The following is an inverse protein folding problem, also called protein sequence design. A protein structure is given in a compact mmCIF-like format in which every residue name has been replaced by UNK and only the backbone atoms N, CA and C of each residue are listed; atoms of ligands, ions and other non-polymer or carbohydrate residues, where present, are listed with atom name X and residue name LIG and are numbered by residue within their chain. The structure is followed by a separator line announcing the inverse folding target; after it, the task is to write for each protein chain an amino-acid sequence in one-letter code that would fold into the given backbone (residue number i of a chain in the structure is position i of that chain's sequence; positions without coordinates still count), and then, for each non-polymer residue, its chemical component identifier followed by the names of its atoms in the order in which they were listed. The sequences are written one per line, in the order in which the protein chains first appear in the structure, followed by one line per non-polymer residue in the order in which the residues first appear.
data_IF_324751581541
#
_entry.id   IF_324751581541
#
_cell.length_a   1.000
_cell.length_b   1.000
_cell.length_c   1.000
_cell.angle_alpha   90.00
_cell.angle_beta   90.00
_cell.angle_gamma   90.00
#
_symmetry.space_group_name_H-M   'P 1'
#
loop_
_entity.id
_entity.type
_entity.pdbx_description
1 polymer ?
#
# COMPACT_ATOMS: atom_id res chain seq x y z
N UNK A 1 56.78 7.17 47.76
CA UNK A 1 56.92 6.54 46.36
C UNK A 1 56.49 5.52 45.25
N UNK A 2 57.13 4.59 46.16
CA UNK A 2 56.67 2.94 45.95
C UNK A 2 55.30 2.56 45.89
N UNK A 3 54.36 2.76 46.71
CA UNK A 3 52.80 2.28 47.30
C UNK A 3 52.16 3.12 45.66
N UNK A 4 52.44 4.18 45.63
CA UNK A 4 51.74 4.98 44.54
C UNK A 4 52.07 4.60 43.13
N UNK A 5 53.01 3.94 43.21
CA UNK A 5 53.36 3.40 41.50
C UNK A 5 53.10 1.91 41.67
N UNK A 6 52.75 1.57 42.66
CA UNK A 6 52.40 -0.05 42.91
C UNK A 6 50.65 -0.30 42.88
N UNK A 7 50.03 0.85 43.41
CA UNK A 7 48.66 1.16 43.23
C UNK A 7 48.30 1.23 41.53
N UNK A 8 48.64 2.27 40.57
CA UNK A 8 48.84 2.69 39.32
C UNK A 8 49.05 1.27 38.91
N UNK A 9 50.08 0.46 38.79
CA UNK A 9 50.49 -0.59 38.00
C UNK A 9 49.45 -1.87 38.26
N UNK A 10 48.88 -1.55 39.33
CA UNK A 10 47.75 -2.75 39.73
C UNK A 10 46.39 -2.38 39.01
N UNK A 11 46.00 -0.81 38.93
CA UNK A 11 45.05 -0.43 38.32
C UNK A 11 44.85 -0.47 36.89
N UNK A 12 46.17 -0.49 36.45
CA UNK A 12 46.28 -0.65 35.01
C UNK A 12 46.19 -2.29 34.38
N UNK A 13 46.74 -2.80 35.11
CA UNK A 13 46.57 -4.32 34.81
C UNK A 13 44.89 -4.96 35.32
N UNK A 14 44.04 -4.13 36.04
CA UNK A 14 42.55 -4.00 36.31
C UNK A 14 41.77 -4.00 34.72
N UNK A 15 42.24 -2.72 34.55
CA UNK A 15 41.44 -1.88 33.24
C UNK A 15 41.94 -2.74 31.99
N UNK A 16 43.25 -3.79 31.97
CA UNK A 16 43.43 -4.34 30.78
C UNK A 16 43.02 -5.52 31.12
N UNK A 17 42.42 -6.44 32.26
CA UNK A 17 41.76 -7.23 32.15
C UNK A 17 40.57 -7.44 32.00
N UNK A 18 40.17 -6.58 32.54
CA UNK A 18 38.61 -5.72 31.93
C UNK A 18 38.04 -5.74 31.03
N UNK A 19 38.97 -5.02 29.86
CA UNK A 19 39.38 -4.72 28.70
C UNK A 19 38.74 -6.25 27.60
N UNK A 20 39.58 -6.90 28.21
CA UNK A 20 39.84 -8.30 27.41
C UNK A 20 38.55 -9.01 27.91
N UNK A 21 38.30 -9.08 29.51
CA UNK A 21 36.68 -9.58 29.32
C UNK A 21 35.73 -9.30 28.40
N UNK A 22 35.13 -7.99 28.57
CA UNK A 22 34.83 -7.31 26.99
C UNK A 22 34.53 -7.74 26.08
N UNK A 23 35.82 -7.29 24.95
CA UNK A 23 36.15 -7.74 24.11
C UNK A 23 36.31 -8.74 23.88
N UNK A 24 36.32 -9.81 24.82
CA UNK A 24 35.96 -11.31 24.16
C UNK A 24 34.20 -11.81 24.54
N UNK A 25 34.32 -11.31 25.55
CA UNK A 25 32.57 -11.67 25.83
C UNK A 25 31.43 -10.68 25.94
N UNK A 26 31.54 -9.53 25.68
CA UNK A 26 30.83 -8.70 25.77
C UNK A 26 29.48 -8.80 24.51
N UNK A 27 29.53 -9.48 23.41
CA UNK A 27 28.91 -9.14 22.38
C UNK A 27 28.36 -11.02 22.65
N UNK A 28 28.64 -11.97 22.99
CA UNK A 28 28.39 -13.05 23.52
C UNK A 28 27.04 -13.34 24.47
N UNK A 29 26.32 -13.98 23.68
CA UNK A 29 24.80 -14.28 24.71
C UNK A 29 23.94 -13.47 24.60
N UNK A 30 23.74 -12.07 23.57
CA UNK A 30 22.78 -11.46 23.61
C UNK A 30 21.83 -12.11 22.54
N UNK A 31 20.45 -11.61 22.75
CA UNK A 31 19.62 -11.81 21.44
C UNK A 31 18.57 -10.49 21.61
N UNK A 32 18.23 -10.44 20.37
CA UNK A 32 17.58 -9.53 19.72
C UNK A 32 16.97 -9.61 18.57
N UNK A 33 15.28 -8.89 18.94
CA UNK A 33 14.04 -9.18 18.13
C UNK A 33 13.53 -7.87 17.63
N UNK A 34 13.39 -7.47 17.07
CA UNK A 34 12.38 -6.54 16.48
C UNK A 34 11.09 -7.16 15.78
N UNK A 35 9.87 -6.08 16.19
CA UNK A 35 8.11 -6.49 15.69
C UNK A 35 7.65 -5.19 16.06
N UNK A 36 6.99 -5.31 14.69
CA UNK A 36 6.21 -4.11 14.96
C UNK A 36 4.51 -4.08 15.57
N UNK A 37 3.87 -3.29 16.11
CA UNK A 37 2.62 -3.66 16.82
C UNK A 37 1.60 -4.17 15.54
N UNK A 38 1.62 -3.91 14.53
CA UNK A 38 0.50 -4.50 13.43
C UNK A 38 1.58 -4.69 12.26
N UNK A 39 0.96 -5.42 11.85
CA UNK A 39 1.81 -5.93 9.89
C UNK A 39 1.58 -5.49 8.76
N UNK A 40 0.60 -4.67 9.02
CA UNK A 40 -0.02 -3.49 8.32
C UNK A 40 -0.95 -2.15 8.74
N UNK A 41 -0.74 -0.93 8.02
CA UNK A 41 -1.46 0.05 8.74
C UNK A 41 -1.56 1.08 7.33
N UNK A 42 -2.04 2.09 7.31
CA UNK A 42 -2.63 2.98 5.80
C UNK A 42 -1.23 4.05 6.37
N UNK A 43 -1.02 4.83 5.65
CA UNK A 43 -0.19 6.30 5.13
C UNK A 43 -0.99 7.35 5.86
N UNK A 44 -0.30 7.45 7.25
CA UNK A 44 -0.80 8.60 7.53
C UNK A 44 -0.80 7.84 9.12
N UNK A 45 -1.51 6.70 9.72
CA UNK A 45 -0.89 6.14 11.00
C UNK A 45 0.13 6.32 11.34
N UNK A 46 0.07 5.91 12.94
CA UNK A 46 0.77 5.35 13.76
C UNK A 46 0.48 3.84 14.03
N UNK A 47 2.21 3.32 14.99
CA UNK A 47 2.61 2.23 14.96
C UNK A 47 3.18 2.52 15.69
N UNK A 48 3.68 0.99 16.57
CA UNK A 48 4.39 0.94 17.55
C UNK A 48 5.99 0.12 17.53
N UNK A 49 7.19 0.28 16.84
CA UNK A 49 8.20 -0.37 16.90
C UNK A 49 8.44 -1.21 17.77
N UNK A 50 8.98 -2.31 18.46
CA UNK A 50 8.92 -2.95 19.30
C UNK A 50 10.87 -3.38 19.37
N UNK A 51 11.30 -2.87 20.10
CA UNK A 51 12.77 -3.92 20.29
C UNK A 51 13.01 -4.63 21.95
N UNK A 52 13.40 -5.75 21.70
CA UNK A 52 13.41 -6.33 22.72
C UNK A 52 15.04 -7.06 22.75
N UNK A 53 15.62 -6.57 23.66
CA UNK A 53 17.30 -6.74 24.04
C UNK A 53 17.36 -7.45 25.12
N UNK A 54 17.73 -8.94 25.09
CA UNK A 54 18.41 -9.77 26.61
C UNK A 54 19.60 -10.32 26.34
N UNK A 55 20.04 -9.67 27.64
CA UNK A 55 21.15 -10.28 28.03
C UNK A 55 21.13 -11.72 28.54
N UNK A 56 21.75 -12.82 27.75
CA UNK A 56 21.95 -13.60 28.53
C UNK A 56 22.74 -14.78 29.32
N UNK A 57 23.77 -13.36 29.77
CA UNK A 57 25.22 -13.89 30.67
C UNK A 57 25.25 -13.43 31.74
N UNK A 58 26.18 -13.57 32.67
CA UNK A 58 26.31 -13.09 34.05
C UNK A 58 26.84 -11.72 34.06
N UNK A 59 27.57 -11.15 32.64
CA UNK A 59 28.39 -10.11 32.61
C UNK A 59 27.62 -9.18 32.41
N UNK A 60 27.72 -8.05 32.88
CA UNK A 60 26.65 -6.39 32.77
C UNK A 60 26.88 -6.02 31.63
N UNK A 61 26.07 -5.54 30.91
CA UNK A 61 26.37 -4.60 29.80
C UNK A 61 26.26 -3.20 30.00
N UNK A 62 27.56 -2.16 30.44
CA UNK A 62 27.02 -0.87 30.81
C UNK A 62 26.43 -0.24 29.77
N UNK A 63 26.85 -0.23 28.48
CA UNK A 63 26.14 0.04 27.12
C UNK A 63 26.23 -0.88 26.53
N UNK A 64 24.74 -1.02 25.36
CA UNK A 64 24.80 -1.56 23.82
C UNK A 64 24.23 -1.10 23.12
N UNK A 65 24.66 -0.30 22.20
CA UNK A 65 24.32 0.88 21.15
C UNK A 65 23.71 -0.55 19.94
N UNK A 66 22.29 -0.36 19.40
CA UNK A 66 21.73 -0.39 18.30
C UNK A 66 21.87 0.31 17.39
N UNK A 67 22.16 -0.08 16.14
CA UNK A 67 21.80 0.87 15.12
C UNK A 67 21.21 0.19 13.76
N UNK A 68 20.45 0.55 12.89
CA UNK A 68 19.40 0.28 11.92
C UNK A 68 19.63 0.66 11.34
N UNK A 69 19.42 1.03 10.04
CA UNK A 69 18.60 1.69 8.69
C UNK A 69 16.89 1.81 8.93
N UNK A 70 16.32 3.04 8.97
CA UNK A 70 14.86 2.94 8.81
C UNK A 70 14.84 4.10 7.82
N UNK A 71 13.85 4.12 6.60
CA UNK A 71 13.40 4.91 5.98
C UNK A 71 12.90 5.86 6.47
N UNK A 72 13.31 7.31 6.03
CA UNK A 72 12.88 8.59 6.44
C UNK A 72 11.11 8.81 6.23
N UNK A 73 10.45 7.62 5.32
CA UNK A 73 9.00 7.83 5.50
C UNK A 73 8.53 6.92 6.98
N UNK A 74 9.30 6.72 7.58
CA UNK A 74 9.12 6.05 9.32
C UNK A 74 9.13 6.99 10.17
N UNK A 75 8.25 8.06 10.52
CA UNK A 75 8.94 9.30 11.55
C UNK A 75 8.63 8.81 12.83
N UNK A 76 10.06 9.11 13.72
CA UNK A 76 9.41 8.75 15.45
C UNK A 76 8.75 10.28 15.91
N UNK A 77 7.96 10.07 16.71
CA UNK A 77 7.03 10.81 17.23
C UNK A 77 7.59 11.61 17.77
N UNK A 78 8.99 10.64 18.74
CA UNK A 78 10.48 11.90 19.94
C UNK A 78 11.16 11.94 18.79
N UNK A 79 11.25 13.33 18.82
CA UNK A 79 12.67 13.75 18.35
C UNK A 79 13.47 13.47 18.76
N UNK A 80 13.97 13.11 19.84
CA UNK A 80 14.94 12.48 20.58
C UNK A 80 15.56 11.54 19.86
N UNK A 81 14.75 10.75 19.40
CA UNK A 81 14.79 9.52 18.84
C UNK A 81 15.20 9.99 17.04
N UNK A 82 14.90 10.49 16.71
CA UNK A 82 15.30 11.06 15.34
C UNK A 82 16.83 11.24 15.33
N UNK A 83 17.07 9.55 14.38
CA UNK A 83 18.83 9.82 14.15
C UNK A 83 18.89 10.83 12.86
N UNK A 84 19.84 11.14 12.72
CA UNK A 84 20.52 11.68 11.45
C UNK A 84 20.64 11.00 10.06
N UNK A 85 19.21 11.26 9.55
CA UNK A 85 19.16 11.03 8.23
C UNK A 85 18.25 9.63 8.57
N UNK A 86 18.45 8.57 7.33
CA UNK A 86 18.40 6.64 7.91
C UNK A 86 18.54 6.10 8.87
N UNK A 87 20.16 6.87 9.62
CA UNK A 87 20.20 5.80 10.47
C UNK A 87 19.10 5.93 11.89
N UNK A 88 18.77 5.28 12.69
CA UNK A 88 18.29 5.14 13.68
C UNK A 88 19.27 4.53 14.77
N UNK A 89 19.71 5.12 15.75
CA UNK A 89 20.29 4.69 17.00
C UNK A 89 19.98 4.88 18.49
N UNK A 90 20.11 3.58 18.84
CA UNK A 90 19.34 3.43 20.33
C UNK A 90 20.51 2.73 20.93
N UNK A 91 20.18 3.36 22.76
CA UNK A 91 21.49 3.35 23.39
C UNK A 91 20.81 2.15 24.65
N UNK A 92 21.27 1.08 25.16
CA UNK A 92 20.46 0.55 26.06
C UNK A 92 21.66 0.33 27.23
N UNK A 93 21.64 -0.10 28.69
CA UNK A 93 21.90 -0.57 29.88
C UNK A 93 21.44 -2.14 29.95
N UNK A 94 21.76 -3.10 30.35
CA UNK A 94 21.71 -4.20 30.35
C UNK A 94 22.77 -4.89 31.90
N UNK A 95 21.66 -5.24 33.18
CA UNK A 95 22.05 -6.20 34.05
C UNK A 95 22.52 -7.45 33.33
N UNK A 96 22.82 -8.14 33.94
CA UNK A 96 22.99 -10.06 34.26
C UNK A 96 21.49 -10.23 34.04
N UNK A 97 21.58 -11.25 33.06
CA UNK A 97 20.20 -11.71 32.70
C UNK A 97 18.85 -11.12 32.67
N UNK A 98 19.24 -9.55 32.44
CA UNK A 98 18.29 -8.69 31.76
C UNK A 98 17.58 -8.68 30.77
N UNK A 99 16.08 -8.86 30.57
CA UNK A 99 15.39 -8.25 29.25
C UNK A 99 14.75 -7.09 29.38
N UNK A 100 15.03 -5.98 28.10
CA UNK A 100 14.18 -5.19 28.11
C UNK A 100 13.53 -5.23 26.82
N UNK A 101 12.68 -4.40 26.88
CA UNK A 101 12.10 -4.06 25.87
C UNK A 101 11.30 -2.45 25.61
N UNK A 102 11.22 -1.95 24.59
CA UNK A 102 11.48 -0.75 24.75
C UNK A 102 9.92 -0.42 23.03
N UNK A 103 9.39 0.19 23.45
CA UNK A 103 8.68 0.76 22.90
C UNK A 103 8.22 1.91 21.83
N UNK A 104 8.85 2.12 20.61
CA UNK A 104 8.74 3.56 20.19
C UNK A 104 7.81 3.81 18.92
N UNK A 105 6.49 4.99 19.46
CA UNK A 105 5.76 5.01 18.56
C UNK A 105 6.33 5.73 17.49
N UNK A 106 5.82 5.27 16.35
CA UNK A 106 6.14 5.85 14.79
C UNK A 106 5.35 6.19 13.80
N UNK A 107 5.09 7.10 13.17
CA UNK A 107 3.92 7.62 11.56
C UNK A 107 4.87 6.98 10.79
N UNK A 108 3.59 6.52 9.80
CA UNK A 108 3.82 6.05 8.52
C UNK A 108 3.51 7.11 6.96
N UNK A 109 4.58 7.67 7.22
CA UNK A 109 4.31 8.86 5.71
C UNK A 109 3.96 8.34 4.81
N UNK A 110 4.27 7.33 3.74
CA UNK A 110 4.25 7.27 2.77
C UNK A 110 4.24 5.54 2.89
N UNK A 111 2.80 5.39 1.73
CA UNK A 111 2.82 3.50 1.25
C UNK A 111 4.05 3.21 1.30
N UNK A 112 4.29 1.88 1.18
CA UNK A 112 5.39 1.01 0.94
C UNK A 112 5.32 -0.49 1.62
N UNK A 113 6.29 -1.19 1.46
CA UNK A 113 6.72 -2.50 1.94
C UNK A 113 8.25 -2.18 2.38
N UNK A 114 8.38 -1.88 3.74
CA UNK A 114 9.18 -1.65 4.51
C UNK A 114 9.87 -2.92 5.15
N UNK A 115 10.68 -3.19 4.49
CA UNK A 115 12.08 -4.82 5.38
C UNK A 115 12.90 -4.13 5.95
N UNK A 116 13.17 -5.16 7.40
CA UNK A 116 14.31 -4.39 8.30
C UNK A 116 15.18 -6.37 8.16
N UNK A 117 16.35 -6.13 7.27
CA UNK A 117 16.64 -7.54 7.63
C UNK A 117 17.76 -7.42 8.55
N UNK A 118 18.30 -6.82 9.62
CA UNK A 118 19.84 -6.56 10.33
C UNK A 118 19.89 -5.33 10.81
N UNK A 119 20.14 -5.59 12.25
CA UNK A 119 20.65 -4.91 13.25
C UNK A 119 22.03 -4.69 13.58
N UNK A 120 22.85 -4.12 14.12
CA UNK A 120 24.41 -3.42 13.99
C UNK A 120 24.39 -3.25 15.90
N UNK A 121 24.93 -4.14 16.46
CA UNK A 121 24.99 -4.42 17.77
C UNK A 121 26.19 -3.83 17.92
N UNK A 122 26.55 -2.50 19.35
CA UNK A 122 27.81 -2.28 19.62
C UNK A 122 28.01 -2.79 21.06
N UNK A 123 29.14 -2.99 21.49
CA UNK A 123 29.07 -2.97 22.95
C UNK A 123 30.61 -2.76 23.40
N UNK A 124 31.15 -2.43 24.62
CA UNK A 124 32.28 -2.50 24.60
C UNK A 124 32.33 -2.18 26.25
N UNK A 125 33.89 -1.75 26.72
CA UNK A 125 33.99 -1.82 28.33
C UNK A 125 33.35 -0.04 29.07
N UNK A 126 33.56 -0.63 30.44
CA UNK A 126 32.85 0.38 31.13
C UNK A 126 33.59 1.73 30.68
N UNK A 127 35.27 1.95 30.24
CA UNK A 127 35.82 3.05 30.43
C UNK A 127 36.14 3.15 28.83
N UNK A 128 35.69 2.61 27.80
CA UNK A 128 35.44 3.25 26.50
C UNK A 128 36.62 2.85 25.89
N UNK A 129 37.61 2.23 26.42
CA UNK A 129 38.82 1.82 25.69
C UNK A 129 38.61 0.66 24.33
N UNK A 130 37.64 -0.23 24.33
CA UNK A 130 37.51 -1.11 23.58
C UNK A 130 36.01 -0.62 22.57
N UNK A 131 35.54 -0.80 21.99
CA UNK A 131 34.30 -1.00 21.17
C UNK A 131 34.54 -2.17 20.31
N UNK A 132 33.29 -2.94 20.70
CA UNK A 132 33.24 -4.62 19.20
C UNK A 132 31.59 -4.48 19.07
N UNK A 133 31.68 -5.09 17.64
CA UNK A 133 30.24 -5.01 17.26
C UNK A 133 29.97 -5.85 16.23
N UNK A 134 28.71 -6.44 16.46
CA UNK A 134 28.16 -7.92 15.59
C UNK A 134 26.91 -7.21 15.10
N UNK A 135 26.93 -8.27 13.76
CA UNK A 135 26.03 -7.68 12.70
C UNK A 135 24.69 -9.04 13.03
N UNK A 136 23.28 -8.83 13.85
CA UNK A 136 22.21 -9.99 13.49
C UNK A 136 21.19 -9.63 12.65
N UNK A 137 20.72 -10.97 11.96
CA UNK A 137 19.57 -10.94 10.97
C UNK A 137 18.79 -10.56 12.25
N UNK A 138 17.47 -9.80 11.77
CA UNK A 138 16.75 -9.66 12.82
C UNK A 138 15.53 -8.81 11.85
N UNK A 139 14.88 -10.07 10.89
CA UNK A 139 13.72 -9.71 10.30
C UNK A 139 12.51 -9.48 10.70
N UNK A 140 12.37 -8.34 10.38
CA UNK A 140 10.90 -7.76 10.40
C UNK A 140 10.20 -6.56 9.31
N UNK A 141 9.24 -6.90 9.26
CA UNK A 141 8.41 -5.68 8.21
C UNK A 141 7.26 -5.31 8.52
N UNK A 142 7.15 -4.36 7.64
CA UNK A 142 5.46 -3.91 7.70
C UNK A 142 5.06 -3.38 6.46
N UNK A 143 4.12 -3.36 6.34
CA UNK A 143 3.55 -3.06 4.88
C UNK A 143 2.78 -1.72 5.40
N UNK A 144 2.71 -0.63 4.69
CA UNK A 144 2.28 0.64 4.92
C UNK A 144 1.26 0.81 3.46
N UNK A 145 -0.22 0.67 3.41
CA UNK A 145 -1.33 1.13 2.35
C UNK A 145 -1.25 2.39 1.94
N UNK A 146 -1.48 3.03 0.56
CA UNK A 146 -2.46 3.95 0.58
C UNK A 146 -2.73 4.49 1.36
N UNK A 147 -2.97 6.36 1.78
CA UNK A 147 -3.84 6.60 2.49
C UNK A 147 -5.17 6.97 1.94
N UNK A 148 -6.36 6.82 2.58
CA UNK A 148 -7.33 7.02 2.36
C UNK A 148 -7.91 7.93 2.44
N UNK A 149 -8.87 8.81 1.41
CA UNK A 149 -9.30 9.90 0.93
C UNK A 149 -10.79 9.83 1.21
N UNK A 150 -11.58 10.87 1.98
CA UNK A 150 -13.21 11.06 1.99
C UNK A 150 -13.23 10.66 0.17
N UNK A 151 -14.62 9.94 0.26
CA UNK A 151 -15.18 9.56 -1.52
C UNK A 151 -15.64 10.89 -1.69
N UNK A 152 -16.15 11.95 -0.89
CA UNK A 152 -16.61 13.63 -1.46
C UNK A 152 -15.86 14.08 -1.98
N UNK A 153 -14.39 13.88 -1.30
CA UNK A 153 -13.28 14.53 -1.99
C UNK A 153 -12.33 14.57 -3.07
N UNK A 154 -12.86 13.28 -3.87
CA UNK A 154 -12.11 12.50 -5.14
C UNK A 154 -12.92 13.07 -6.19
N UNK A 155 -12.38 13.44 -7.40
CA UNK A 155 -13.05 14.40 -8.56
C UNK A 155 -13.70 13.14 -9.36
N UNK A 156 -14.91 12.69 -8.95
CA UNK A 156 -15.38 11.29 -9.57
C UNK A 156 -15.88 12.27 -11.10
N UNK A 157 -16.37 11.24 -11.94
CA UNK A 157 -16.72 12.07 -13.58
C UNK A 157 -17.92 12.30 -13.01
N UNK A 158 -18.99 11.64 -12.16
CA UNK A 158 -20.13 12.41 -11.69
C UNK A 158 -20.59 12.42 -10.20
N UNK A 159 -21.23 13.27 -8.99
CA UNK A 159 -21.56 12.84 -8.31
C UNK A 159 -22.08 11.56 -7.91
N UNK A 160 -22.86 10.97 -8.67
CA UNK A 160 -23.60 9.74 -8.40
C UNK A 160 -23.08 8.72 -9.25
N UNK A 161 -21.90 8.57 -9.76
CA UNK A 161 -21.29 8.09 -10.49
C UNK A 161 -21.11 6.72 -9.49
N UNK A 162 -20.28 6.29 -8.43
CA UNK A 162 -20.57 5.41 -7.84
C UNK A 162 -21.48 4.76 -7.01
N UNK A 163 -22.47 5.73 -6.93
CA UNK A 163 -24.11 5.22 -6.73
C UNK A 163 -24.74 4.39 -7.95
N UNK A 164 -24.58 4.76 -9.20
CA UNK A 164 -24.67 4.52 -10.68
C UNK A 164 -24.36 3.29 -10.59
N UNK A 165 -22.61 2.73 -10.33
CA UNK A 165 -22.56 1.43 -10.40
C UNK A 165 -22.87 0.39 -9.76
N UNK A 166 -22.89 1.34 -8.19
CA UNK A 166 -23.73 0.32 -7.43
C UNK A 166 -25.32 -0.36 -7.83
N UNK A 167 -25.69 0.73 -8.47
CA UNK A 167 -27.43 0.69 -8.59
C UNK A 167 -27.28 -0.45 -9.93
N UNK A 168 -26.33 -0.14 -11.09
CA UNK A 168 -26.15 -0.97 -11.70
C UNK A 168 -26.58 -2.98 -11.68
N UNK A 169 -25.92 -3.10 -10.72
CA UNK A 169 -26.17 -4.14 -10.27
C UNK A 169 -27.23 -5.07 -9.56
N UNK A 170 -27.64 -4.08 -9.27
CA UNK A 170 -29.00 -4.45 -9.14
C UNK A 170 -30.41 -4.38 -9.92
N UNK A 171 -30.32 -3.65 -11.29
CA UNK A 171 -31.05 -3.35 -12.48
C UNK A 171 -30.77 -4.25 -13.50
N UNK A 172 -29.78 -4.66 -13.87
CA UNK A 172 -29.95 -5.96 -15.12
C UNK A 172 -30.82 -7.08 -14.49
N UNK A 173 -31.47 -7.28 -15.11
CA UNK A 173 -32.03 -8.61 -15.16
C UNK A 173 -31.32 -9.54 -16.45
N UNK A 174 -30.75 -10.63 -16.06
CA UNK A 174 -30.24 -11.84 -16.89
C UNK A 174 -31.47 -12.28 -17.96
N UNK A 175 -31.32 -12.25 -19.28
CA UNK A 175 -32.56 -13.07 -19.73
C UNK A 175 -32.47 -14.23 -19.77
N UNK A 176 -31.26 -14.95 -19.00
CA UNK A 176 -31.01 -16.45 -19.27
C UNK A 176 -31.52 -16.92 -17.84
N UNK A 177 -31.33 -16.61 -16.59
CA UNK A 177 -32.10 -16.49 -15.20
C UNK A 177 -33.31 -16.37 -15.16
N UNK A 178 -33.91 -17.55 -14.56
CA UNK A 178 -35.08 -17.37 -14.09
C UNK A 178 -35.21 -17.87 -12.59
N UNK A 179 -35.70 -16.38 -11.76
CA UNK A 179 -35.69 -16.56 -10.66
C UNK A 179 -37.08 -17.10 -9.94
N UNK A 180 -38.19 -17.51 -11.25
CA UNK A 180 -39.38 -18.32 -10.74
C UNK A 180 -40.80 -17.54 -12.04
N UNK A 181 -41.87 -17.42 -11.23
CA UNK A 181 -42.92 -16.90 -11.81
C UNK A 181 -44.16 -16.20 -10.73
N UNK A 182 -44.53 -15.12 -11.57
CA UNK A 182 -45.40 -14.30 -10.99
C UNK A 182 -46.55 -13.91 -11.70
N UNK A 183 -47.79 -13.74 -11.12
CA UNK A 183 -48.66 -13.22 -11.63
C UNK A 183 -48.74 -12.18 -12.69
N UNK A 184 -49.21 -12.04 -14.15
CA UNK A 184 -49.28 -11.00 -14.71
C UNK A 184 -49.64 -9.57 -14.46
N UNK A 185 -48.60 -8.51 -14.59
CA UNK A 185 -49.54 -6.88 -14.04
C UNK A 185 -50.16 -6.20 -15.40
N UNK A 186 -50.74 -5.21 -15.20
CA UNK A 186 -50.91 -4.79 -16.25
C UNK A 186 -49.50 -3.60 -16.60
N UNK A 187 -49.08 -3.77 -17.86
CA UNK A 187 -47.82 -3.44 -18.24
C UNK A 187 -46.66 -3.92 -18.29
N UNK A 188 -46.81 -5.43 -18.06
CA UNK A 188 -45.87 -6.75 -18.20
C UNK A 188 -45.92 -6.68 -19.95
N UNK A 189 -44.71 -7.09 -20.27
CA UNK A 189 -44.46 -7.17 -21.90
C UNK A 189 -44.72 -8.70 -22.30
N UNK A 190 -45.59 -9.45 -23.28
CA UNK A 190 -46.80 -10.10 -23.05
C UNK A 190 -45.20 -10.98 -23.72
N UNK A 191 -44.19 -10.37 -24.21
CA UNK A 191 -43.35 -11.89 -24.69
C UNK A 191 -42.43 -12.13 -23.40
N UNK A 192 -42.65 -11.39 -22.28
CA UNK A 192 -42.58 -12.71 -21.29
C UNK A 192 -43.03 -13.44 -20.09
N UNK A 193 -44.71 -13.52 -21.25
CA UNK A 193 -45.38 -14.81 -19.72
C UNK A 193 -44.72 -16.27 -20.54
N UNK A 194 -44.89 -16.37 -19.37
CA UNK A 194 -44.64 -17.89 -19.31
C UNK A 194 -45.87 -19.15 -19.31
N UNK A 195 -46.38 -19.53 -20.60
CA UNK A 195 -47.51 -20.04 -21.05
C UNK A 195 -47.40 -21.55 -20.36
N UNK A 196 -46.35 -21.97 -19.67
CA UNK A 196 -46.43 -23.42 -19.01
C UNK A 196 -46.81 -23.27 -18.13
N UNK A 197 -46.50 -22.61 -17.00
CA UNK A 197 -46.90 -22.05 -15.74
C UNK A 197 -48.62 -21.18 -15.83
N UNK A 198 -48.93 -20.58 -16.77
CA UNK A 198 -50.15 -20.35 -16.84
C UNK A 198 -51.46 -21.53 -17.18
N UNK A 199 -50.95 -22.40 -18.06
CA UNK A 199 -51.89 -23.36 -17.99
C UNK A 199 -51.94 -23.94 -17.22
N UNK A 200 -51.05 -24.39 -15.64
CA UNK A 200 -51.05 -24.51 -15.03
C UNK A 200 -52.33 -23.83 -13.66
N UNK A 201 -51.66 -22.69 -13.56
CA UNK A 201 -52.66 -21.91 -12.40
C UNK A 201 -53.69 -21.30 -13.24
N UNK A 202 -54.19 -21.34 -14.46
CA UNK A 202 -55.39 -20.87 -15.19
C UNK A 202 -55.01 -18.92 -14.86
N UNK A 203 -54.06 -18.48 -15.28
CA UNK A 203 -54.09 -17.27 -14.86
C UNK A 203 -52.73 -16.71 -15.17
N UNK A 204 -52.53 -15.80 -16.01
CA UNK A 204 -51.70 -15.31 -16.81
C UNK A 204 -50.04 -14.93 -15.68
N UNK A 205 -49.50 -16.23 -16.02
CA UNK A 205 -47.70 -15.85 -15.66
C UNK A 205 -47.09 -15.16 -16.17
N UNK A 206 -45.90 -14.35 -15.81
CA UNK A 206 -44.76 -13.88 -16.12
C UNK A 206 -43.40 -14.42 -15.42
N UNK A 207 -42.67 -14.87 -16.31
CA UNK A 207 -41.18 -15.66 -15.73
C UNK A 207 -40.55 -14.17 -15.04
N UNK A 208 -40.58 -13.80 -13.54
CA UNK A 208 -39.85 -13.81 -13.01
C UNK A 208 -38.13 -13.38 -13.57
N UNK A 209 -37.43 -13.24 -14.08
CA UNK A 209 -36.09 -13.08 -14.45
C UNK A 209 -35.17 -12.80 -13.19
N UNK A 210 -34.31 -13.43 -12.72
CA UNK A 210 -33.48 -13.37 -11.74
C UNK A 210 -32.39 -11.83 -12.33
N UNK A 211 -31.85 -10.79 -10.91
CA UNK A 211 -30.74 -9.76 -11.26
C UNK A 211 -29.46 -10.75 -10.95
N UNK A 212 -28.75 -11.18 -12.47
CA UNK A 212 -27.40 -11.45 -12.77
C UNK A 212 -26.29 -10.41 -13.32
N UNK A 213 -26.74 -9.45 -12.55
CA UNK A 213 -25.32 -8.72 -13.09
C UNK A 213 -24.17 -8.36 -12.12
N UNK A 214 -23.46 -9.73 -12.66
CA UNK A 214 -22.08 -9.72 -11.83
C UNK A 214 -21.08 -8.26 -12.75
N UNK A 215 -21.61 -7.20 -12.07
CA UNK A 215 -20.70 -5.76 -12.96
C UNK A 215 -19.49 -5.70 -11.81
N UNK A 216 -18.40 -6.30 -13.00
CA UNK A 216 -17.14 -5.80 -12.29
C UNK A 216 -16.71 -4.14 -12.53
N UNK A 217 -15.86 -4.02 -11.26
CA UNK A 217 -15.09 -2.51 -10.85
C UNK A 217 -13.71 -2.79 -11.75
N UNK A 218 -13.24 -2.35 -12.36
CA UNK A 218 -11.93 -1.79 -12.86
C UNK A 218 -11.12 -0.50 -12.63
N UNK A 219 -10.79 -0.66 -11.56
CA UNK A 219 -9.40 0.49 -11.15
C UNK A 219 -8.23 0.44 -12.28
N UNK A 220 -8.16 1.51 -13.16
CA UNK A 220 -6.71 1.06 -13.41
C UNK A 220 -5.92 2.77 -13.49
N UNK A 221 -4.90 2.69 -12.62
CA UNK A 221 -4.24 3.67 -12.41
C UNK A 221 -2.88 3.93 -13.45
N UNK A 222 -2.54 4.80 -13.89
CA UNK A 222 -1.87 5.38 -14.93
C UNK A 222 -0.81 6.12 -14.52
N UNK A 223 0.63 5.37 -14.49
CA UNK A 223 1.64 5.62 -13.84
C UNK A 223 2.75 6.73 -14.86
N UNK A 224 2.17 6.80 -16.11
CA UNK A 224 3.17 7.52 -17.22
C UNK A 224 2.14 9.15 -16.99
N UNK A 225 3.30 9.98 -16.82
CA UNK A 225 2.64 11.66 -16.59
C UNK A 225 3.34 12.34 -17.66
N UNK A 226 3.57 11.95 -18.60
CA UNK A 226 3.70 12.57 -20.09
C UNK A 226 3.28 11.85 -21.36
N UNK A 227 2.23 11.36 -20.99
CA UNK A 227 1.05 10.99 -22.49
C UNK A 227 1.64 9.75 -22.85
N UNK A 228 2.10 9.70 -23.98
CA UNK A 228 2.96 8.28 -24.91
C UNK A 228 4.47 8.31 -24.64
N UNK A 229 5.01 9.30 -23.89
CA UNK A 229 6.72 9.30 -23.81
C UNK A 229 6.82 8.16 -22.77
N UNK A 230 7.71 7.52 -22.39
CA UNK A 230 8.04 7.12 -21.40
C UNK A 230 9.04 7.69 -20.94
N UNK A 231 9.01 8.97 -20.13
CA UNK A 231 9.94 10.10 -18.83
C UNK A 231 9.98 9.04 -17.83
N UNK A 232 10.73 9.52 -16.37
CA UNK A 232 10.59 9.41 -15.31
C UNK A 232 9.41 9.99 -14.87
N UNK A 233 9.47 9.33 -13.91
CA UNK A 233 7.95 10.22 -12.66
C UNK A 233 8.53 11.59 -12.23
N UNK A 234 7.58 12.52 -13.06
CA UNK A 234 8.00 13.91 -12.53
C UNK A 234 7.49 14.27 -10.80
N UNK A 235 6.08 14.04 -10.82
CA UNK A 235 5.70 13.76 -10.04
C UNK A 235 5.19 13.02 -8.49
N UNK A 236 6.16 12.33 -7.81
CA UNK A 236 5.45 11.16 -7.08
C UNK A 236 4.32 11.73 -5.96
N UNK A 237 4.39 12.93 -5.48
CA UNK A 237 2.71 13.02 -5.03
C UNK A 237 1.86 13.26 -5.56
N UNK A 238 1.80 13.22 -6.97
CA UNK A 238 0.25 12.91 -7.78
C UNK A 238 0.23 11.39 -7.88
N UNK A 239 1.11 10.39 -8.12
CA UNK A 239 0.66 9.42 -8.60
C UNK A 239 0.57 8.53 -6.66
N UNK A 240 1.17 9.04 -5.83
CA UNK A 240 0.40 8.73 -4.18
C UNK A 240 -1.20 8.73 -4.13
N UNK A 241 -1.21 10.01 -4.82
CA UNK A 241 -2.33 10.74 -4.36
C UNK A 241 -3.58 9.76 -5.21
N UNK A 242 -3.23 9.67 -6.63
CA UNK A 242 -3.74 8.66 -7.58
C UNK A 242 -3.73 7.19 -6.69
N UNK A 243 -3.21 6.62 -6.14
CA UNK A 243 -3.00 5.54 -5.31
C UNK A 243 -4.17 5.46 -4.41
N UNK A 244 -3.87 6.67 -3.53
CA UNK A 244 -5.07 7.17 -2.51
C UNK A 244 -6.61 7.05 -2.82
N UNK A 245 -6.56 7.80 -4.20
CA UNK A 245 -8.19 6.98 -4.59
C UNK A 245 -8.07 6.25 -4.84
N UNK A 246 -7.78 5.38 -5.87
CA UNK A 246 -7.81 4.21 -6.20
C UNK A 246 -7.89 3.25 -4.92
N UNK A 247 -7.57 3.57 -4.17
CA UNK A 247 -7.27 2.81 -2.39
C UNK A 247 -8.80 2.81 -2.01
N UNK A 248 -9.48 3.78 -2.09
CA UNK A 248 -10.27 4.59 -1.13
C UNK A 248 -11.70 4.10 -1.79
N UNK A 249 -11.24 3.96 -3.61
CA UNK A 249 -12.94 3.48 -4.37
C UNK A 249 -12.87 1.91 -4.25
N UNK A 250 -11.47 1.45 -4.26
CA UNK A 250 -11.83 0.00 -3.86
C UNK A 250 -12.09 -0.43 -2.88
N UNK A 251 -11.41 0.32 -2.01
CA UNK A 251 -12.27 0.24 -0.55
C UNK A 251 -13.94 0.11 -0.39
N UNK A 252 -14.34 1.35 -0.75
CA UNK A 252 -15.71 1.97 -0.83
C UNK A 252 -16.36 0.80 -1.42
N UNK A 253 -16.09 0.64 -2.78
CA UNK A 253 -16.41 -0.30 -3.76
C UNK A 253 -16.73 -1.34 -3.00
N UNK A 254 -16.02 -2.65 -2.66
CA UNK A 254 -15.83 -3.55 -1.62
C UNK A 254 -16.57 -3.56 -0.90
N UNK A 255 -17.24 -2.86 -0.06
CA UNK A 255 -17.57 -2.25 1.25
C UNK A 255 -19.32 -2.68 0.98
N UNK A 256 -19.57 -2.09 -0.80
CA UNK A 256 -20.98 -2.12 -1.14
C UNK A 256 -21.53 -3.21 -1.79
N UNK A 257 -20.22 -4.40 -1.89
CA UNK A 257 -20.53 -5.55 -2.40
C UNK A 257 -20.35 -5.51 -3.63
N UNK A 258 -19.55 -4.62 -4.22
CA UNK A 258 -19.11 -4.55 -6.03
C UNK A 258 -17.97 -5.09 -6.03
N UNK A 259 -18.11 -6.25 -7.23
CA UNK A 259 -16.60 -6.88 -7.44
C UNK A 259 -15.86 -6.17 -8.24
N UNK A 260 -14.41 -5.66 -7.58
CA UNK A 260 -13.62 -4.75 -7.47
C UNK A 260 -12.26 -5.58 -7.99
N UNK A 261 -11.86 -4.94 -9.33
CA UNK A 261 -10.08 -5.31 -9.92
C UNK A 261 -9.28 -4.16 -10.07
N UNK A 262 -8.02 -4.07 -10.10
CA UNK A 262 -7.08 -2.82 -9.83
C UNK A 262 -5.96 -3.91 -10.98
N UNK A 263 -5.82 -2.68 -11.48
CA UNK A 263 -4.48 -2.79 -12.71
C UNK A 263 -3.87 -1.50 -12.96
N UNK A 264 -2.59 -1.55 -13.08
CA UNK A 264 -1.57 -0.93 -13.60
C UNK A 264 -0.45 -1.15 -14.33
N UNK A 265 0.21 0.08 -15.13
CA UNK A 265 1.19 -0.19 -15.81
C UNK A 265 2.21 -0.22 -15.00
N UNK A 266 2.50 -0.40 -13.86
CA UNK A 266 3.74 -0.20 -12.94
C UNK A 266 4.11 -1.55 -12.16
N UNK A 267 5.13 -1.88 -11.74
CA UNK A 267 5.67 -3.47 -11.29
C UNK A 267 6.07 -3.48 -9.75
N UNK A 268 6.04 -4.94 -9.23
CA UNK A 268 6.78 -5.10 -7.84
C UNK A 268 8.21 -5.54 -8.45
N UNK A 269 8.87 -4.75 -7.23
CA UNK A 269 10.21 -5.88 -7.67
C UNK A 269 11.63 -5.03 -8.49
N UNK A 270 11.56 -6.20 -8.93
CA UNK A 270 12.50 -6.00 -10.24
C UNK A 270 11.51 -5.57 -11.70
N UNK A 271 12.23 -4.55 -12.12
CA UNK A 271 11.28 -4.22 -13.67
C UNK A 271 11.37 -5.40 -14.72
N UNK A 272 10.65 -6.44 -14.83
CA UNK A 272 8.98 -7.22 -15.23
C UNK A 272 8.70 -6.27 -16.48
N UNK A 273 8.45 -7.40 -18.03
CA UNK A 273 7.40 -6.73 -18.42
C UNK A 273 5.86 -7.57 -18.40
N UNK A 274 5.54 -7.95 -16.91
CA UNK A 274 4.39 -8.42 -17.01
C UNK A 274 3.98 -7.15 -16.30
N UNK A 275 2.77 -6.72 -16.66
CA UNK A 275 1.87 -5.65 -15.95
C UNK A 275 0.75 -6.52 -15.19
N UNK A 276 0.33 -5.59 -14.04
CA UNK A 276 -0.39 -5.73 -13.30
C UNK A 276 -1.60 -5.71 -13.17
N UNK A 277 -2.98 -6.83 -13.24
CA UNK A 277 -4.18 -7.08 -13.18
C UNK A 277 -4.61 -7.96 -11.88
N UNK A 278 -4.92 -7.40 -11.13
CA UNK A 278 -6.17 -8.19 -10.76
C UNK A 278 -7.55 -8.06 -11.19
N UNK A 279 -7.95 -9.77 -11.29
CA UNK A 279 -9.48 -9.37 -11.45
C UNK A 279 -10.24 -9.42 -10.36
N UNK A 280 -11.36 -8.64 -10.69
CA UNK A 280 -12.31 -8.78 -10.09
C UNK A 280 -13.31 -9.60 -8.93
N UNK A 281 -12.91 -9.08 -7.63
CA UNK A 281 -13.77 -9.83 -6.74
C UNK A 281 -14.53 -9.05 -5.54
N UNK A 282 -15.10 -9.38 -4.99
CA UNK A 282 -16.53 -9.14 -3.67
C UNK A 282 -15.54 -10.06 -2.21
N UNK A 283 -14.62 -9.41 -1.94
CA UNK A 283 -14.21 -10.12 -0.60
C UNK A 283 -12.95 -9.30 -0.18
N UNK A 284 -13.31 -9.37 1.58
CA UNK A 284 -12.47 -8.67 2.40
C UNK A 284 -10.69 -9.15 2.02
N UNK A 285 -10.57 -10.59 1.43
CA UNK A 285 -9.41 -10.50 1.55
C UNK A 285 -8.80 -10.18 -0.54
N UNK A 286 -10.11 -10.01 -0.98
CA UNK A 286 -9.54 -8.80 -2.46
C UNK A 286 -8.89 -7.70 -2.03
N UNK A 287 -9.74 -6.99 -1.02
CA UNK A 287 -9.63 -5.51 -0.70
C UNK A 287 -8.21 -5.55 0.12
N UNK A 288 -7.73 -6.42 0.77
CA UNK A 288 -6.42 -6.50 1.78
C UNK A 288 -5.55 -6.84 0.17
N UNK A 289 -5.27 -7.42 -0.54
CA UNK A 289 -4.48 -8.50 -2.00
C UNK A 289 -4.78 -7.08 -2.73
N UNK A 290 -5.32 -6.16 -3.12
CA UNK A 290 -5.29 -4.46 -4.11
C UNK A 290 -4.50 -4.03 -3.33
N UNK A 291 -4.44 -3.72 -1.68
CA UNK A 291 -4.00 -2.58 -1.06
C UNK A 291 -2.32 -2.72 -0.75
N UNK A 292 -2.19 -4.51 -0.25
CA UNK A 292 -0.92 -4.79 -0.12
C UNK A 292 -0.16 -4.42 -1.40
N UNK A 293 -0.78 -4.71 -3.22
CA UNK A 293 -0.12 -4.76 -4.11
C UNK A 293 0.00 -3.65 -4.51
N UNK A 294 -0.45 -2.59 -4.09
CA UNK A 294 -0.29 -1.05 -3.85
C UNK A 294 0.72 -0.89 -3.50
N UNK A 295 1.18 -1.06 -2.20
CA UNK A 295 1.75 -0.47 -1.12
C UNK A 295 3.47 -1.19 -1.63
N UNK A 296 3.50 -2.00 -2.76
CA UNK A 296 4.16 -2.81 -3.31
C UNK A 296 4.94 -2.24 -4.24
N UNK A 297 4.11 -1.60 -4.94
CA UNK A 297 4.55 -0.85 -6.66
C UNK A 297 5.33 0.04 -6.53
N UNK A 298 6.16 -0.12 -7.71
CA UNK A 298 7.32 1.04 -7.64
C UNK A 298 6.65 2.21 -8.44
N UNK A 299 7.43 3.42 -8.06
CA UNK A 299 6.30 4.86 -8.58
C UNK A 299 6.84 4.70 -10.42
N UNK A 300 7.61 3.88 -11.00
CA UNK A 300 7.92 3.71 -12.39
C UNK A 300 7.16 3.57 -13.00
N UNK A 301 6.70 3.97 -14.58
CA UNK A 301 6.11 2.80 -15.36
C UNK A 301 7.05 1.75 -15.64
N UNK A 302 6.28 0.70 -16.17
CA UNK A 302 7.08 -0.49 -16.46
C UNK A 302 7.15 -0.65 -18.33
N UNK A 303 5.70 0.03 -18.39
CA UNK A 303 5.45 0.03 -20.54
C UNK A 303 4.33 1.39 -20.20
N UNK A 304 4.22 1.37 -21.72
CA UNK A 304 3.12 2.74 -21.83
C UNK A 304 1.34 2.53 -21.15
N UNK A 305 0.77 2.86 -21.23
CA UNK A 305 -0.51 2.91 -20.86
C UNK A 305 -1.35 2.39 -22.22
N UNK A 306 -0.85 2.92 -23.30
CA UNK A 306 -1.40 2.42 -24.30
C UNK A 306 -1.10 1.00 -24.69
N UNK A 307 0.05 0.38 -24.46
CA UNK A 307 0.67 -0.96 -24.46
C UNK A 307 -0.48 -1.73 -23.54
N UNK A 308 -1.15 -1.01 -22.00
CA UNK A 308 -1.17 -1.73 -21.23
C UNK A 308 -3.02 -1.93 -21.73
N UNK A 309 -3.30 -0.68 -22.47
CA UNK A 309 -4.89 -1.03 -22.64
C UNK A 309 -4.82 -1.80 -24.02
N UNK A 310 -3.91 -1.68 -24.97
CA UNK A 310 -4.22 -2.63 -25.82
C UNK A 310 -4.09 -4.02 -25.71
N UNK A 311 -4.04 -4.72 -24.61
CA UNK A 311 -3.41 -6.19 -24.11
C UNK A 311 -5.32 -6.26 -23.58
N UNK A 312 -5.80 -5.05 -23.18
CA UNK A 312 -6.96 -5.36 -22.91
C UNK A 312 -8.08 -5.52 -24.08
N UNK A 313 -7.76 -4.83 -25.16
CA UNK A 313 -8.38 -4.62 -26.42
C UNK A 313 -7.85 -6.39 -27.11
N UNK A 314 -7.12 -6.58 -27.12
CA UNK A 314 -6.90 -8.19 -27.19
C UNK A 314 -7.41 -9.14 -26.94
N UNK A 315 -7.27 -9.24 -25.87
CA UNK A 315 -8.05 -9.85 -24.82
C UNK A 315 -9.68 -10.13 -25.06
N UNK A 316 -10.27 -8.98 -25.88
CA UNK A 316 -11.64 -8.61 -26.13
C UNK A 316 -12.68 -8.40 -24.63
N UNK A 317 -11.78 -8.01 -23.18
CA UNK A 317 -12.47 -7.72 -22.15
C UNK A 317 -13.30 -6.65 -22.88
N UNK A 318 -14.93 -7.15 -22.22
CA UNK A 318 -16.08 -6.71 -21.99
C UNK A 318 -16.87 -7.02 -20.52
N UNK A 319 -17.83 -6.14 -21.01
CA UNK A 319 -18.97 -6.46 -19.41
C UNK A 319 -18.48 -5.43 -18.05
N UNK A 320 -17.17 -4.85 -18.17
CA UNK A 320 -16.74 -4.27 -17.29
C UNK A 320 -17.33 -2.60 -17.03
N UNK A 321 -17.10 -1.72 -15.72
CA UNK A 321 -17.13 -0.89 -15.22
C UNK A 321 -15.51 -0.24 -15.37
N UNK A 322 -14.70 0.31 -16.13
CA UNK A 322 -13.29 0.16 -15.93
C UNK A 322 -13.45 1.75 -15.90
N UNK A 323 -12.43 2.03 -14.59
CA UNK A 323 -12.40 3.32 -13.96
C UNK A 323 -10.94 3.29 -14.01
N UNK A 324 -10.11 4.88 -14.73
CA UNK A 324 -9.06 5.01 -15.46
C UNK A 324 -8.92 6.26 -14.90
N UNK A 325 -7.30 6.19 -13.86
CA UNK A 325 -7.50 7.27 -13.15
C UNK A 325 -5.28 8.02 -13.62
N UNK A 326 -5.45 9.03 -14.19
CA UNK A 326 -4.49 9.19 -14.70
C UNK A 326 -4.39 10.82 -14.96
N UNK A 327 -2.71 11.12 -15.04
CA UNK A 327 -2.68 12.67 -15.09
C UNK A 327 -2.52 13.24 -16.42
N UNK A 328 -2.51 12.33 -17.77
CA UNK A 328 -2.36 12.84 -18.92
C UNK A 328 -3.52 11.56 -20.03
N UNK A 329 -3.92 12.39 -20.99
CA UNK A 329 -5.05 11.14 -21.88
C UNK A 329 -4.80 12.11 -23.18
N UNK A 330 -3.83 10.71 -23.76
CA UNK A 330 -3.07 11.30 -24.98
C UNK A 330 -4.14 11.04 -26.29
N UNK A 331 -4.11 10.85 -27.29
CA UNK A 331 -5.04 10.54 -28.28
C UNK A 331 -5.23 9.63 -28.89
N UNK A 332 -3.95 8.71 -28.64
CA UNK A 332 -3.63 7.31 -29.12
C UNK A 332 -5.05 6.34 -28.09
N UNK A 333 -4.72 6.93 -26.17
CA UNK A 333 -5.50 6.17 -25.42
C UNK A 333 -6.99 6.76 -25.42
N UNK A 334 -7.63 7.95 -26.04
CA UNK A 334 -9.19 8.16 -26.60
C UNK A 334 -9.54 7.05 -27.19
N UNK A 335 -8.89 6.93 -28.31
CA UNK A 335 -9.10 6.14 -29.47
C UNK A 335 -9.57 4.20 -28.57
N UNK A 336 -8.02 4.27 -28.25
CA UNK A 336 -8.55 2.60 -27.29
C UNK A 336 -9.58 2.57 -26.34
N UNK A 337 -9.94 3.40 -25.69
CA UNK A 337 -11.07 3.70 -24.71
C UNK A 337 -12.39 3.57 -25.57
N UNK A 338 -12.79 4.41 -26.60
CA UNK A 338 -13.67 4.03 -27.56
C UNK A 338 -14.14 2.58 -28.19
N UNK A 339 -12.99 1.77 -28.06
CA UNK A 339 -12.44 0.58 -29.05
C UNK A 339 -13.25 -0.44 -27.15
N UNK A 340 -12.36 0.24 -26.32
CA UNK A 340 -13.28 -0.89 -25.18
C UNK A 340 -14.16 -0.40 -24.46
N UNK A 341 -15.01 0.65 -25.31
CA UNK A 341 -16.46 1.29 -24.79
C UNK A 341 -17.45 0.03 -26.39
N UNK A 342 -16.67 0.12 -26.97
CA UNK A 342 -17.37 -1.04 -28.43
C UNK A 342 -17.49 -2.18 -28.01
N UNK A 343 -16.64 -2.98 -26.77
CA UNK A 343 -17.05 -4.39 -26.29
C UNK A 343 -18.15 -4.32 -25.32
N UNK A 344 -18.40 -3.34 -25.40
CA UNK A 344 -19.74 -2.93 -24.12
C UNK A 344 -19.03 -2.72 -22.60
N UNK A 345 -17.77 -2.37 -22.65
CA UNK A 345 -17.76 -1.45 -21.55
C UNK A 345 -18.05 -0.24 -20.95
N UNK A 346 -18.10 0.08 -19.99
CA UNK A 346 -18.28 1.90 -19.43
C UNK A 346 -17.01 2.24 -18.84
N UNK A 347 -16.52 2.99 -19.93
CA UNK A 347 -15.36 3.74 -19.49
C UNK A 347 -15.17 5.27 -18.61
N UNK A 348 -14.21 5.22 -17.80
CA UNK A 348 -14.55 6.74 -16.83
C UNK A 348 -13.21 6.94 -16.55
N UNK A 349 -12.87 8.37 -16.64
CA UNK A 349 -11.74 9.03 -16.67
C UNK A 349 -11.84 9.69 -15.25
N UNK A 350 -10.96 9.82 -14.18
CA UNK A 350 -10.22 10.71 -13.35
C UNK A 350 -8.60 11.27 -13.82
N UNK A 351 -8.71 12.63 -13.95
CA UNK A 351 -8.19 13.79 -14.07
C UNK A 351 -7.46 13.83 -13.04
N UNK A 352 -6.12 13.84 -13.02
CA UNK A 352 -5.20 14.18 -11.82
C UNK A 352 -4.26 15.39 -12.46
N UNK A 353 -4.95 16.64 -11.97
CA UNK A 353 -3.71 18.14 -11.85
C UNK A 353 -2.98 18.05 -11.08
N UNK A 354 -1.41 18.13 -11.63
CA UNK A 354 -0.84 18.65 -10.60
C UNK A 354 -1.14 19.78 -9.70
N UNK A 355 -0.34 20.25 -8.52
CA UNK A 355 -0.83 21.85 -7.96
C UNK A 355 -0.09 22.51 -8.65
N UNK A 356 1.64 22.14 -8.71
CA UNK A 356 2.32 23.05 -10.36
C UNK A 356 1.46 23.45 -11.59
N UNK A 357 0.54 22.93 -12.04
CA UNK A 357 0.06 22.89 -13.18
C UNK A 357 -1.37 24.22 -13.11
N UNK A 358 -1.57 23.54 -11.53
CA UNK A 358 -3.18 24.75 -11.59
C UNK A 358 -2.51 26.09 -11.29
N UNK A 359 -1.33 26.35 -10.41
CA UNK A 359 -0.25 27.62 -9.99
C UNK A 359 -0.45 28.18 -10.98
N UNK A 360 0.24 27.75 -12.14
CA UNK A 360 0.57 27.54 -14.43
C UNK A 360 -1.00 28.55 -14.72
N UNK A 361 -2.08 27.52 -14.85
CA UNK A 361 -2.93 28.10 -14.73
C UNK A 361 -3.98 29.28 -14.59
N UNK A 362 -4.01 29.15 -12.87
CA UNK A 362 -4.38 30.54 -12.39
C UNK A 362 -3.63 31.61 -12.72
N UNK A 363 -2.10 31.76 -13.20
CA UNK A 363 -1.40 32.85 -13.64
C UNK A 363 -1.49 33.13 -14.85
N UNK A 364 -2.20 32.30 -15.74
CA UNK A 364 -2.33 32.87 -17.02
C UNK A 364 -3.64 33.40 -16.95
N UNK A 365 -4.30 33.14 -16.49
CA UNK A 365 -6.55 33.32 -16.05
C UNK A 365 -6.00 34.62 -15.61
N UNK A 366 -5.12 35.02 -14.50
CA UNK A 366 -4.66 36.63 -13.53
C UNK A 366 -4.16 37.69 -15.21
N UNK A 367 -3.64 36.93 -15.81
CA UNK A 367 -2.61 37.53 -17.17
C UNK A 367 -3.52 37.91 -17.75
N UNK A 368 -4.98 37.33 -18.22
CA UNK A 368 -5.36 37.68 -19.37
C UNK A 368 -6.73 38.27 -18.65
N UNK A 369 -6.63 38.84 -18.10
CA UNK A 369 -7.99 39.27 -17.09
C UNK A 369 -8.02 40.64 -17.17
N UNK A 370 -6.24 41.08 -17.02
CA UNK A 370 -5.79 42.54 -17.24
C UNK A 370 -5.40 43.44 -18.72
#
# INVERSE_FOLDING_TARGET
MGSLAWFIFITLIVIGVQAYIYGKWGLTGITYKRSFSERAVFAGEEIEMVDELVNEKILPLPWVRLESRISHHLEFIDEDLQGRGDLHRTLFSLLPYQKIRRRQPLICLKRGHYQFDRVEISTGDPFGYGEDFIRKPSPAEVIVYPSLTAIEDIPLPSHNWLGEVIVRRWIMEDPFLTAGVRDYTAGDSLNTINWKATARTNQLQVTKKDFSADHYLMIYVNFNQTGDIWLPVVDEDLLEKALSYAASIADFSISKGVSTGFGCNSYIGKKSMNTIRIEPENSQQQLMYILETMAKLNLDANKSVSVFLEEDIENEVSGKDILIITSTVSNKMKAQIETLKSFGNAVEIITMESETTIKYQQKEDANEAI
#
